data_IF_839382795980
#
_entry.id   IF_839382795980
#
_cell.length_a   1.000
_cell.length_b   1.000
_cell.length_c   1.000
_cell.angle_alpha   90.00
_cell.angle_beta   90.00
_cell.angle_gamma   90.00
#
_symmetry.space_group_name_H-M   'P 1'
#
loop_
_entity.id
_entity.type
_entity.pdbx_description
1 polymer ?
#
# COMPACT_ATOMS: atom_id res chain seq x y z
N UNK A 1 -3.23 5.34 -6.29
CA UNK A 1 -4.01 5.79 -6.03
C UNK A 1 -3.20 6.59 -4.66
N UNK A 2 -3.27 7.66 -4.70
CA UNK A 2 -2.97 8.29 -3.39
C UNK A 2 -4.00 9.20 -1.95
N UNK A 3 -3.28 8.69 -0.53
CA UNK A 3 -4.79 9.04 0.35
C UNK A 3 -4.43 10.13 0.82
N UNK A 4 -3.50 10.58 0.75
CA UNK A 4 -2.74 12.30 1.47
C UNK A 4 -2.65 13.08 0.04
N UNK A 5 -3.72 13.28 -0.82
CA UNK A 5 -3.60 13.82 -2.20
C UNK A 5 -3.42 15.77 -2.03
N UNK A 6 -3.43 16.21 -0.52
CA UNK A 6 -3.01 17.69 -0.39
C UNK A 6 -1.77 17.55 0.15
N UNK A 7 -1.26 16.47 0.30
CA UNK A 7 0.27 16.43 0.82
C UNK A 7 1.67 16.93 -0.20
N UNK A 8 2.34 17.95 -0.07
CA UNK A 8 3.35 18.41 -1.16
C UNK A 8 4.68 17.30 -1.11
N UNK A 9 4.35 16.52 -0.79
CA UNK A 9 5.16 15.43 -1.07
C UNK A 9 4.52 14.32 -2.03
N UNK A 10 3.69 13.96 -2.36
CA UNK A 10 2.11 13.64 -2.94
C UNK A 10 2.12 14.15 -4.13
N UNK A 11 2.24 15.24 -4.33
CA UNK A 11 1.84 16.96 -5.32
C UNK A 11 2.94 16.20 -5.96
N UNK A 12 3.98 16.16 -5.32
CA UNK A 12 5.26 16.30 -6.40
C UNK A 12 5.68 14.76 -6.87
N UNK A 13 5.34 14.11 -6.58
CA UNK A 13 5.50 12.47 -7.20
C UNK A 13 4.05 12.19 -8.25
N UNK A 14 2.92 12.94 -8.03
CA UNK A 14 1.70 12.65 -8.68
C UNK A 14 2.02 13.63 -10.27
N UNK A 15 2.62 14.67 -10.01
CA UNK A 15 3.17 15.73 -10.90
C UNK A 15 4.85 15.11 -11.28
N UNK A 16 5.39 14.23 -11.08
CA UNK A 16 6.51 13.33 -11.82
C UNK A 16 5.78 12.27 -12.44
N UNK A 17 5.03 11.56 -11.91
CA UNK A 17 4.59 10.61 -12.55
C UNK A 17 3.46 11.05 -13.77
N UNK A 18 2.60 11.94 -14.07
CA UNK A 18 2.09 12.46 -15.55
C UNK A 18 3.16 12.76 -16.23
N UNK A 19 4.33 13.60 -15.73
CA UNK A 19 5.33 13.58 -17.05
C UNK A 19 5.89 12.34 -17.62
N UNK A 20 6.29 11.27 -16.63
CA UNK A 20 6.35 10.46 -17.08
C UNK A 20 5.49 9.10 -17.57
N UNK A 21 4.59 9.70 -17.96
CA UNK A 21 3.17 8.76 -18.86
C UNK A 21 2.74 6.97 -18.57
N UNK A 22 3.12 6.83 -17.33
CA UNK A 22 3.45 5.08 -17.63
C UNK A 22 2.31 4.81 -16.59
N UNK A 23 1.68 5.64 -15.82
CA UNK A 23 0.58 5.36 -14.96
C UNK A 23 -0.66 6.59 -14.50
N UNK A 24 -1.93 6.21 -14.42
CA UNK A 24 -2.70 7.63 -13.88
C UNK A 24 -2.80 7.76 -12.48
N UNK A 25 -2.30 8.76 -11.41
CA UNK A 25 -2.11 8.96 -10.58
C UNK A 25 -3.81 9.58 -10.10
N UNK A 26 -4.48 8.96 -9.17
CA UNK A 26 -5.74 9.22 -8.52
C UNK A 26 -5.51 10.17 -7.26
N UNK A 27 -5.95 11.24 -6.99
CA UNK A 27 -5.62 11.71 -5.63
C UNK A 27 -6.80 11.66 -4.64
N UNK A 28 -6.69 11.53 -3.65
CA UNK A 28 -7.90 11.29 -2.96
C UNK A 28 -8.47 13.06 -1.52
N UNK A 29 -8.89 13.90 -1.65
CA UNK A 29 -9.12 14.87 -0.88
C UNK A 29 -10.06 15.99 -1.75
N UNK A 30 -10.34 17.24 -1.16
CA UNK A 30 -10.81 18.09 -1.61
C UNK A 30 -10.10 18.68 -2.57
N UNK A 31 -10.96 18.90 -3.98
CA UNK A 31 -9.92 19.37 -5.14
C UNK A 31 -9.93 20.93 -5.10
N UNK A 32 -10.66 21.81 -4.60
CA UNK A 32 -10.28 22.53 -3.77
C UNK A 32 -8.66 23.40 -3.52
N UNK A 33 -8.52 22.43 -2.25
CA UNK A 33 -7.49 22.67 -1.05
C UNK A 33 -6.52 21.66 -2.10
N UNK A 34 -6.40 20.43 -3.19
CA UNK A 34 -5.10 20.26 -3.67
C UNK A 34 -5.34 21.01 -4.85
N UNK A 35 -5.44 21.45 -5.63
CA UNK A 35 -5.29 22.51 -6.27
C UNK A 35 -4.58 24.06 -6.07
N UNK A 36 -4.89 24.35 -5.17
CA UNK A 36 -4.48 25.14 -4.10
C UNK A 36 -3.09 25.56 -4.05
N UNK A 37 -2.98 24.08 -3.39
CA UNK A 37 -1.85 23.68 -2.52
C UNK A 37 -0.31 23.55 -3.85
N UNK A 38 -1.23 22.41 -5.16
CA UNK A 38 -0.67 22.48 -5.92
C UNK A 38 0.23 23.57 -6.64
N UNK A 39 -0.17 24.64 -7.07
CA UNK A 39 -0.20 26.09 -7.21
C UNK A 39 0.44 26.29 -6.53
N UNK A 40 0.84 26.37 -5.25
CA UNK A 40 1.59 27.36 -4.40
C UNK A 40 2.89 26.04 -4.35
N UNK A 41 2.91 25.47 -4.12
CA UNK A 41 4.28 24.37 -4.59
C UNK A 41 4.49 23.98 -5.91
N UNK A 42 4.13 24.61 -6.68
CA UNK A 42 4.60 24.97 -8.71
C UNK A 42 4.60 23.07 -8.95
N UNK A 43 3.55 22.60 -8.84
CA UNK A 43 3.98 21.44 -9.38
C UNK A 43 2.29 21.00 -10.06
N UNK A 44 2.73 20.82 -11.38
CA UNK A 44 2.04 20.48 -12.34
C UNK A 44 1.23 19.17 -12.20
N UNK A 45 0.05 18.93 -11.72
CA UNK A 45 -0.64 17.65 -11.48
C UNK A 45 -2.22 17.52 -12.11
N UNK A 46 -2.05 18.26 -13.99
CA UNK A 46 -3.05 18.47 -14.19
C UNK A 46 -2.81 17.01 -15.27
N UNK A 47 -4.12 16.14 -15.23
CA UNK A 47 -4.27 14.49 -15.53
C UNK A 47 -4.50 13.99 -15.02
N UNK A 48 -4.27 13.88 -13.35
CA UNK A 48 -4.60 13.39 -12.05
C UNK A 48 -6.43 13.62 -12.02
N UNK A 49 -6.69 12.68 -11.35
CA UNK A 49 -8.26 12.23 -11.52
C UNK A 49 -8.07 12.56 -10.20
N UNK A 50 -8.72 13.50 -9.28
CA UNK A 50 -9.30 13.79 -8.10
C UNK A 50 -10.60 13.45 -7.19
N UNK A 51 -10.43 12.49 -6.35
CA UNK A 51 -11.73 12.07 -5.99
C UNK A 51 -11.91 12.49 -4.35
N UNK A 52 -13.21 13.35 -4.11
CA UNK A 52 -13.79 14.13 -2.66
C UNK A 52 -13.92 12.69 -2.05
N UNK A 53 -13.87 12.15 -0.80
CA UNK A 53 -14.66 11.19 -0.63
C UNK A 53 -16.19 12.09 0.20
N UNK A 54 -16.35 13.37 -0.08
CA UNK A 54 -17.95 14.18 0.81
C UNK A 54 -18.16 14.00 -0.67
N UNK A 55 -18.34 13.69 -2.01
CA UNK A 55 -18.72 13.73 -2.87
C UNK A 55 -18.60 12.98 -3.88
N UNK A 56 -18.71 11.78 -3.56
CA UNK A 56 -18.76 10.65 -4.58
C UNK A 56 -19.80 10.21 -4.83
N UNK A 57 -19.94 9.70 -6.14
CA UNK A 57 -21.16 9.46 -6.88
C UNK A 57 -21.65 8.26 -6.59
N UNK A 58 -20.72 7.09 -6.22
CA UNK A 58 -20.82 5.76 -5.98
C UNK A 58 -20.95 5.62 -4.37
N UNK A 59 -20.67 6.37 -3.57
CA UNK A 59 -20.85 6.36 -1.84
C UNK A 59 -21.69 5.43 -1.14
N UNK A 60 -23.01 5.63 -2.16
CA UNK A 60 -24.20 4.18 -2.05
C UNK A 60 -23.63 2.75 -2.08
N UNK A 61 -23.39 2.40 -3.12
CA UNK A 61 -22.53 0.72 -3.06
C UNK A 61 -21.64 1.29 -2.46
N UNK A 62 -20.72 1.75 -2.18
CA UNK A 62 -19.57 1.27 -1.83
C UNK A 62 -19.63 1.29 0.24
N UNK A 63 -20.63 1.98 0.57
CA UNK A 63 -21.33 2.02 1.98
C UNK A 63 -22.24 0.36 1.94
N UNK A 64 -22.54 -0.25 0.98
CA UNK A 64 -23.35 -0.77 1.19
C UNK A 64 -22.62 -2.56 1.08
N UNK A 65 -21.12 -2.26 0.23
CA UNK A 65 -20.00 -3.25 0.34
C UNK A 65 -19.29 -3.55 0.98
N UNK A 66 -19.16 -2.04 1.86
CA UNK A 66 -18.18 -2.11 3.08
C UNK A 66 -19.42 -2.81 4.00
N UNK A 67 -20.77 -2.84 4.41
CA UNK A 67 -21.16 -3.42 5.61
C UNK A 67 -21.35 -4.90 5.17
N UNK A 68 -21.48 -5.21 3.86
CA UNK A 68 -21.33 -6.88 3.68
C UNK A 68 -19.74 -7.24 4.32
N UNK A 69 -18.88 -6.91 3.57
CA UNK A 69 -17.53 -6.90 4.10
C UNK A 69 -17.53 -6.88 5.78
N UNK A 70 -17.81 -6.02 6.70
CA UNK A 70 -18.18 -6.29 7.84
C UNK A 70 -19.37 -6.79 8.29
N UNK A 71 -20.50 -7.52 8.02
CA UNK A 71 -21.28 -8.09 8.46
C UNK A 71 -21.24 -9.15 9.43
N UNK A 72 -19.90 -9.07 9.95
CA UNK A 72 -19.99 -10.52 11.37
C UNK A 72 -19.73 -9.48 12.26
N UNK A 73 -19.45 -7.58 12.15
CA UNK A 73 -18.93 -6.71 12.98
C UNK A 73 -20.04 -6.14 13.56
N UNK A 74 -21.12 -6.09 12.57
CA UNK A 74 -22.88 -5.29 12.76
C UNK A 74 -22.76 -4.25 12.61
N UNK A 75 -22.05 -3.75 11.74
CA UNK A 75 -21.43 -2.10 11.22
C UNK A 75 -22.99 -1.65 10.75
N UNK A 76 -23.72 -0.63 11.08
CA UNK A 76 -24.47 0.12 10.62
C UNK A 76 -24.10 0.91 9.08
N UNK A 77 -24.97 1.65 8.22
CA UNK A 77 -24.29 2.20 7.07
C UNK A 77 -24.12 3.75 7.74
N UNK A 78 -24.76 4.53 8.45
CA UNK A 78 -24.23 5.46 9.24
C UNK A 78 -22.99 5.04 9.39
N UNK A 79 -22.74 4.13 10.19
CA UNK A 79 -21.04 3.92 10.93
C UNK A 79 -20.17 3.71 9.82
N UNK A 80 -20.64 2.80 8.55
CA UNK A 80 -19.95 3.13 7.62
C UNK A 80 -19.87 3.91 6.74
N UNK A 81 -20.57 4.75 6.85
CA UNK A 81 -20.16 6.44 6.05
C UNK A 81 -19.29 7.30 6.48
N UNK A 82 -19.46 7.04 8.48
CA UNK A 82 -18.28 7.63 8.81
C UNK A 82 -17.26 7.46 9.04
N UNK A 83 -16.99 5.67 8.96
CA UNK A 83 -15.39 5.47 8.55
C UNK A 83 -15.20 5.87 6.75
N UNK A 84 -15.80 5.90 6.17
CA UNK A 84 -15.48 6.22 4.70
C UNK A 84 -15.06 7.60 4.80
N UNK A 85 -15.70 8.48 5.61
CA UNK A 85 -15.04 9.55 5.14
C UNK A 85 -13.39 9.75 5.71
N UNK A 86 -12.72 8.96 5.91
CA UNK A 86 -11.17 8.67 6.13
C UNK A 86 -10.99 8.42 4.73
N UNK A 87 -9.68 8.76 5.03
CA UNK A 87 -9.30 8.70 2.80
C UNK A 87 -8.87 7.25 2.90
N UNK A 88 -7.98 6.97 3.71
CA UNK A 88 -7.46 5.60 3.77
C UNK A 88 -8.58 4.23 3.95
N UNK A 89 -9.73 4.69 4.66
CA UNK A 89 -10.43 3.49 4.11
C UNK A 89 -11.34 3.60 2.86
N UNK A 90 -11.37 4.57 2.95
CA UNK A 90 -12.36 5.05 1.46
C UNK A 90 -10.96 4.80 0.56
N UNK A 91 -10.39 4.97 -0.06
CA UNK A 91 -9.12 4.22 -0.78
C UNK A 91 -9.10 2.87 -0.91
N UNK A 92 -8.51 2.47 0.04
CA UNK A 92 -8.93 0.95 0.25
C UNK A 92 -9.92 0.35 -0.32
N UNK A 93 -11.18 1.41 0.01
CA UNK A 93 -12.92 0.59 -0.72
C UNK A 93 -12.44 0.91 -2.21
N UNK A 94 -11.91 1.58 -2.83
CA UNK A 94 -11.91 2.02 -4.25
C UNK A 94 -11.21 1.04 -4.94
N UNK A 95 -10.23 0.92 -4.10
CA UNK A 95 -9.24 -0.68 -4.67
C UNK A 95 -9.92 -1.75 -5.03
N UNK A 96 -10.97 -2.22 -4.04
CA UNK A 96 -11.76 -3.24 -3.37
C UNK A 96 -13.07 -2.57 -4.48
N UNK A 97 -13.30 -2.07 -4.81
CA UNK A 97 -14.39 -1.91 -6.07
C UNK A 97 -13.67 -2.30 -7.71
N UNK A 98 -12.20 -2.21 -7.73
CA UNK A 98 -12.02 -2.11 -9.13
C UNK A 98 -11.74 -0.42 -9.44
N UNK A 99 -11.50 0.39 -8.62
CA UNK A 99 -11.97 1.51 -9.44
C UNK A 99 -10.14 2.12 -9.19
N UNK A 100 -9.46 1.36 -8.65
CA UNK A 100 -8.13 2.10 -8.28
C UNK A 100 -7.69 0.58 -8.43
N UNK A 101 -6.16 0.37 -9.35
CA UNK A 101 -5.33 -1.03 -9.10
C UNK A 101 -4.71 -1.16 -7.88
N UNK A 102 -3.91 0.12 -7.25
CA UNK A 102 -3.60 -0.35 -6.33
C UNK A 102 -3.30 1.34 -5.20
N UNK A 103 -3.20 1.56 -4.03
CA UNK A 103 -3.17 2.52 -3.37
C UNK A 103 -1.77 2.53 -2.28
N UNK A 104 -1.49 4.04 -2.52
CA UNK A 104 -0.01 4.27 -1.69
C UNK A 104 -0.69 5.35 -0.67
N UNK A 105 -0.66 4.94 0.75
CA UNK A 105 -0.28 6.20 1.37
C UNK A 105 0.72 5.84 2.67
N UNK A 106 0.84 6.59 3.59
CA UNK A 106 1.52 6.82 4.96
C UNK A 106 2.80 8.08 4.44
N UNK A 107 2.45 9.08 4.00
CA UNK A 107 3.11 10.02 4.11
C UNK A 107 2.76 11.06 5.00
N UNK A 108 1.64 10.89 5.97
CA UNK A 108 1.03 11.40 7.06
C UNK A 108 0.90 10.32 8.33
N UNK A 109 0.13 8.94 7.89
CA UNK A 109 -0.56 8.56 8.47
C UNK A 109 0.64 7.13 8.74
N UNK A 110 0.33 6.62 10.30
CA UNK A 110 1.24 5.52 10.94
C UNK A 110 0.91 4.12 9.95
N UNK A 111 1.51 3.04 10.41
CA UNK A 111 1.98 1.97 9.43
C UNK A 111 0.63 1.20 9.54
N UNK A 112 0.01 1.36 11.28
CA UNK A 112 -1.34 0.77 11.38
C UNK A 112 -2.15 1.18 10.97
N UNK A 113 -2.91 2.55 10.63
CA UNK A 113 -3.72 3.50 10.13
C UNK A 113 -3.94 3.54 8.71
N UNK A 114 -2.23 2.75 7.67
CA UNK A 114 -2.16 2.40 6.29
C UNK A 114 -3.02 1.02 6.06
N UNK A 115 -2.39 0.27 7.03
CA UNK A 115 -2.51 -1.50 7.11
C UNK A 115 -3.61 -1.51 8.14
N UNK A 116 -4.04 -1.06 8.25
CA UNK A 116 -5.46 -1.81 9.24
C UNK A 116 -7.45 -1.42 8.26
N UNK A 117 -7.21 -0.24 7.24
CA UNK A 117 -8.30 -0.83 6.34
C UNK A 117 -7.62 -1.90 4.96
N UNK A 118 -6.52 -2.15 5.07
CA UNK A 118 -6.52 -3.08 3.93
C UNK A 118 -6.65 -4.54 5.11
N UNK A 119 -6.45 -5.04 6.05
CA UNK A 119 -6.58 -5.98 6.68
C UNK A 119 -8.20 -6.18 6.73
N UNK A 120 -8.83 -5.41 7.17
CA UNK A 120 -10.19 -5.29 6.90
C UNK A 120 -10.95 -5.81 5.82
N UNK A 121 -10.74 -5.27 4.95
CA UNK A 121 -11.88 -5.42 3.95
C UNK A 121 -10.99 -6.00 2.47
N UNK A 122 -9.72 -5.93 1.97
CA UNK A 122 -8.82 -6.43 1.19
C UNK A 122 -8.49 -8.20 1.30
N UNK A 123 -8.15 -8.07 2.99
CA UNK A 123 -8.03 -9.46 3.67
C UNK A 123 -6.66 -10.46 2.97
N UNK A 124 -6.16 -11.27 3.39
CA UNK A 124 -5.57 -12.38 2.88
C UNK A 124 -5.45 -13.09 1.79
N UNK A 125 -4.48 -13.05 0.52
CA UNK A 125 -4.38 -13.88 -0.48
C UNK A 125 -5.14 -15.50 -0.07
N UNK A 126 -5.72 -15.85 -0.92
CA UNK A 126 -6.48 -17.21 -0.53
C UNK A 126 -5.13 -18.55 -0.32
N UNK A 127 -5.14 -19.06 0.51
CA UNK A 127 -4.36 -20.12 1.59
C UNK A 127 -3.08 -19.14 2.31
N UNK A 128 -3.38 -18.00 2.09
CA UNK A 128 -2.41 -17.65 3.15
C UNK A 128 -3.22 -17.23 4.61
N UNK A 129 -2.89 -17.67 5.55
CA UNK A 129 -2.94 -17.08 7.11
C UNK A 129 -2.54 -15.71 7.15
N UNK A 130 -1.77 -15.13 7.44
CA UNK A 130 -1.16 -14.01 7.70
C UNK A 130 -0.99 -13.08 6.64
N UNK A 131 -0.69 -11.65 6.74
CA UNK A 131 -0.31 -10.60 6.43
C UNK A 131 1.26 -10.31 6.50
N UNK A 132 2.44 -10.34 5.22
CA UNK A 132 3.74 -10.38 5.75
C UNK A 132 3.76 -8.69 5.00
N UNK A 133 5.04 -7.98 5.37
CA UNK A 133 5.79 -6.75 4.52
C UNK A 133 6.85 -7.55 3.78
N UNK A 134 7.54 -6.39 2.74
CA UNK A 134 8.95 -6.83 2.27
C UNK A 134 9.55 -5.21 2.05
N UNK A 135 10.44 -5.10 2.40
CA UNK A 135 11.27 -4.16 1.57
C UNK A 135 11.99 -4.20 0.89
N UNK A 136 11.80 -3.34 -0.41
CA UNK A 136 12.85 -3.43 -1.15
C UNK A 136 13.99 -2.20 -1.00
N UNK A 137 14.89 -2.63 -0.96
CA UNK A 137 16.42 -1.64 -0.25
C UNK A 137 17.27 -2.00 -1.63
N UNK A 138 17.42 -0.66 -1.99
CA UNK A 138 18.24 -0.16 -3.07
C UNK A 138 19.90 0.38 -2.29
N UNK A 139 21.01 -0.31 -2.85
CA UNK A 139 22.04 0.32 -2.46
C UNK A 139 23.41 0.48 -3.58
N UNK A 140 23.85 1.64 -3.98
CA UNK A 140 24.71 1.69 -4.41
C UNK A 140 25.93 0.60 -4.33
N UNK A 141 26.53 -0.48 -5.28
CA UNK A 141 27.82 -1.08 -4.90
C UNK A 141 28.89 -0.61 -5.58
N UNK A 142 29.99 -1.38 -4.48
CA UNK A 142 31.43 -0.62 -5.01
C UNK A 142 31.53 -0.78 -6.25
N UNK A 143 30.82 -1.32 -7.37
CA UNK A 143 31.13 -2.07 -8.75
C UNK A 143 30.43 -1.34 -9.70
N UNK A 144 29.43 -0.07 -9.04
CA UNK A 144 29.08 0.95 -9.80
C UNK A 144 27.79 0.23 -10.43
N UNK A 145 27.03 -0.64 -10.00
CA UNK A 145 25.85 -1.06 -10.13
C UNK A 145 24.99 -1.37 -8.60
N UNK A 146 23.86 -0.90 -8.90
CA UNK A 146 22.80 -0.68 -7.92
C UNK A 146 22.63 -2.18 -7.33
N UNK A 147 23.03 -2.45 -6.08
CA UNK A 147 22.58 -3.58 -5.37
C UNK A 147 20.78 -3.27 -5.06
N UNK A 148 19.77 -4.52 -5.34
CA UNK A 148 18.45 -4.44 -4.59
C UNK A 148 18.71 -5.92 -3.90
N UNK A 149 17.77 -5.62 -2.73
CA UNK A 149 17.26 -6.53 -1.90
C UNK A 149 16.13 -6.58 -1.57
N UNK A 150 15.67 -8.09 -1.41
CA UNK A 150 14.49 -7.99 -0.57
C UNK A 150 14.30 -8.62 0.88
N UNK A 151 13.54 -7.60 1.77
CA UNK A 151 13.39 -7.99 3.20
C UNK A 151 12.29 -8.02 3.82
N UNK A 152 11.95 -9.23 3.97
CA UNK A 152 10.81 -9.49 4.54
C UNK A 152 10.58 -10.36 6.20
N UNK A 153 10.42 -10.06 7.20
CA UNK A 153 8.79 -9.48 7.34
C UNK A 153 9.73 -8.17 8.27
N UNK A 154 9.50 -6.99 8.07
CA UNK A 154 10.00 -5.56 8.62
C UNK A 154 9.05 -4.81 9.56
N UNK A 155 8.16 -5.15 9.31
CA UNK A 155 7.39 -4.00 10.24
C UNK A 155 5.73 -4.95 10.58
N UNK A 156 5.11 -5.99 10.55
CA UNK A 156 3.82 -6.27 10.84
C UNK A 156 3.92 -7.77 12.02
N UNK A 157 5.09 -8.64 11.26
CA UNK A 157 4.57 -9.74 12.28
C UNK A 157 5.48 -9.87 13.13
N UNK A 158 5.90 -9.55 14.49
CA UNK A 158 6.97 -9.16 15.39
C UNK A 158 7.60 -10.03 16.35
N UNK A 159 6.96 -11.47 16.24
CA UNK A 159 7.08 -12.90 16.89
C UNK A 159 6.02 -13.71 15.89
N UNK A 160 6.65 -13.90 14.39
CA UNK A 160 6.18 -15.01 13.65
C UNK A 160 6.59 -16.69 14.21
N UNK A 161 5.56 -17.65 14.60
CA UNK A 161 5.51 -18.90 14.41
C UNK A 161 6.49 -19.66 13.18
N UNK A 162 7.23 -20.85 13.58
CA UNK A 162 7.30 -21.62 12.29
C UNK A 162 6.60 -21.83 11.12
N UNK A 163 5.97 -21.78 11.24
CA UNK A 163 4.46 -21.57 10.26
C UNK A 163 4.67 -21.01 9.28
N UNK A 164 4.44 -19.44 10.01
CA UNK A 164 4.06 -18.09 9.42
C UNK A 164 5.66 -17.75 9.02
N UNK A 165 7.00 -17.99 9.70
CA UNK A 165 8.17 -17.85 8.88
C UNK A 165 8.03 -18.57 7.41
N UNK A 166 7.80 -19.55 6.99
CA UNK A 166 7.44 -20.37 5.95
C UNK A 166 6.54 -19.80 5.17
N UNK A 167 5.37 -18.88 5.54
CA UNK A 167 4.36 -18.08 4.75
C UNK A 167 5.62 -16.92 4.55
N UNK A 168 6.14 -15.83 5.42
CA UNK A 168 6.81 -14.91 5.13
C UNK A 168 7.85 -15.25 4.00
N UNK A 169 8.44 -16.01 3.84
CA UNK A 169 9.44 -16.64 3.38
C UNK A 169 9.27 -16.91 1.88
N UNK A 170 7.92 -17.17 1.67
CA UNK A 170 7.67 -17.73 0.60
C UNK A 170 6.96 -16.66 -0.21
N UNK A 171 6.12 -15.53 0.78
CA UNK A 171 5.69 -14.29 0.06
C UNK A 171 6.69 -13.31 -0.19
N UNK A 172 7.64 -13.19 -0.01
CA UNK A 172 9.31 -12.54 0.15
C UNK A 172 10.09 -13.04 -1.22
N UNK A 173 9.81 -14.21 -1.36
CA UNK A 173 10.88 -14.82 -2.76
C UNK A 173 9.51 -14.36 -3.76
N UNK A 174 8.10 -14.51 -3.81
CA UNK A 174 7.55 -13.79 -4.37
C UNK A 174 7.45 -12.19 -4.93
N UNK A 175 7.46 -11.79 -3.95
CA UNK A 175 7.70 -10.33 -4.55
C UNK A 175 8.95 -9.99 -4.76
N UNK A 176 10.59 -10.55 -4.52
CA UNK A 176 11.79 -10.50 -4.98
C UNK A 176 11.74 -10.81 -6.24
N UNK A 177 10.64 -11.98 -6.79
CA UNK A 177 10.95 -11.97 -8.23
C UNK A 177 10.03 -10.88 -9.20
N UNK A 178 9.62 -10.57 -8.96
CA UNK A 178 8.45 -9.31 -9.84
C UNK A 178 9.33 -8.10 -9.64
N UNK A 179 10.31 -8.06 -8.80
CA UNK A 179 11.73 -7.13 -9.18
C UNK A 179 12.68 -7.53 -9.36
N UNK A 180 12.49 -8.90 -10.12
CA UNK A 180 13.92 -9.72 -10.95
C UNK A 180 15.42 -9.63 -9.91
N UNK A 181 14.76 -9.65 -8.51
CA UNK A 181 15.76 -9.60 -7.72
C UNK A 181 16.21 -10.85 -7.32
N UNK A 182 17.50 -11.42 -7.33
CA UNK A 182 18.05 -12.90 -6.90
C UNK A 182 18.27 -12.84 -5.37
N UNK A 183 17.05 -14.39 -5.30
CA UNK A 183 16.96 -14.48 -3.96
C UNK A 183 18.42 -15.22 -3.19
N UNK A 184 18.40 -14.48 -1.97
CA UNK A 184 19.79 -14.84 -0.97
C UNK A 184 19.89 -14.39 0.38
N UNK A 185 18.98 -15.49 1.18
CA UNK A 185 18.90 -16.06 2.43
C UNK A 185 17.90 -15.39 3.32
N UNK A 186 17.31 -15.78 3.70
CA UNK A 186 16.39 -15.60 5.03
C UNK A 186 17.36 -15.68 6.23
N UNK A 187 17.40 -14.92 6.96
CA UNK A 187 17.81 -14.01 8.08
C UNK A 187 16.69 -14.00 9.30
N UNK A 188 16.69 -15.27 9.86
CA UNK A 188 15.63 -15.04 11.41
C UNK A 188 16.77 -13.85 12.50
N UNK A 189 16.03 -12.98 13.12
CA UNK A 189 16.32 -12.20 13.92
C UNK A 189 16.47 -12.70 15.47
N UNK A 190 17.40 -13.26 15.88
CA UNK A 190 17.76 -14.30 17.09
C UNK A 190 18.08 -16.07 16.95
N UNK A 191 18.56 -15.89 16.13
CA UNK A 191 18.96 -17.37 15.71
C UNK A 191 20.66 -17.13 15.34
N UNK A 192 21.51 -17.37 15.88
CA UNK A 192 22.69 -17.57 15.49
C UNK A 192 23.49 -18.36 14.61
N UNK A 193 23.04 -18.35 13.42
CA UNK A 193 23.29 -19.38 12.20
C UNK A 193 22.85 -18.84 11.11
N UNK A 194 23.89 -18.47 10.31
CA UNK A 194 24.08 -17.99 9.00
C UNK A 194 23.46 -19.38 8.38
N UNK A 195 22.43 -19.18 7.61
CA UNK A 195 22.14 -20.24 6.50
C UNK A 195 22.58 -20.28 5.46
N UNK A 196 23.19 -20.60 4.71
CA UNK A 196 24.24 -20.58 3.48
C UNK A 196 23.64 -20.54 2.57
N UNK A 197 24.00 -19.35 1.49
CA UNK A 197 22.96 -19.13 0.07
C UNK A 197 22.36 -20.25 -0.53
N UNK A 198 21.06 -20.19 -0.76
CA UNK A 198 20.72 -21.34 -1.83
C UNK A 198 21.25 -20.77 -3.15
N UNK A 199 21.98 -22.01 -3.11
CA UNK A 199 22.76 -21.91 -4.96
C UNK A 199 21.54 -22.87 -5.22
N UNK A 200 20.57 -22.03 -5.84
CA UNK A 200 19.53 -22.90 -6.82
C UNK A 200 18.45 -22.26 -7.28
N UNK A 201 18.46 -22.56 -8.71
CA UNK A 201 17.83 -22.10 -9.56
C UNK A 201 18.08 -20.69 -10.71
#
# INVERSE_FOLDING_TARGET
>A
MFTEGDDPRILEAASRLLAGTFLHPILIGNPDKIAVEAEECGFNIRGAEIIDPTNYDRMGEMVDLFCELRKSKGVTPEQARGILSQANYFGTMLVKMGVADALLGGATYSTADTVRPALQLIKTKPGNTIVSSCFIMVRPAATGENEVLAMGDCAINIHPTEDELVEIAGETAQCAKIFRIAFAAVKRNNINGLIPPCSYL
#
